data_IF_525283200154
#
_entry.id   IF_525283200154
#
_cell.length_a   1.000
_cell.length_b   1.000
_cell.length_c   1.000
_cell.angle_alpha   90.00
_cell.angle_beta   90.00
_cell.angle_gamma   90.00
#
_symmetry.space_group_name_H-M   'P 1'
#
loop_
_entity.id
_entity.type
_entity.pdbx_description
1 polymer ?
#
# COMPACT_ATOMS: atom_id res chain seq x y z
N UNK A 1 -7.49 22.06 -1.34
CA UNK A 1 -7.94 20.41 -1.04
C UNK A 1 -6.68 19.74 -1.34
N UNK A 2 -6.25 18.79 -0.34
CA UNK A 2 -4.98 17.78 -0.62
C UNK A 2 -4.90 16.56 -0.01
N UNK A 3 -4.43 15.88 -0.70
CA UNK A 3 -4.47 14.36 -0.42
C UNK A 3 -3.48 14.01 0.36
N UNK A 4 -3.26 13.21 1.33
CA UNK A 4 -2.44 12.36 2.49
C UNK A 4 -2.47 11.45 2.14
N UNK A 5 -1.52 10.99 1.15
CA UNK A 5 -0.57 9.58 1.41
C UNK A 5 0.80 8.83 2.27
N UNK A 6 -0.06 8.14 2.65
CA UNK A 6 1.40 7.41 3.96
C UNK A 6 1.12 6.07 3.36
N UNK A 7 2.72 6.43 4.09
CA UNK A 7 3.54 5.19 2.41
C UNK A 7 4.05 5.60 1.72
N UNK A 8 3.97 7.28 1.02
CA UNK A 8 4.16 7.41 0.01
C UNK A 8 5.67 7.55 -0.51
N UNK A 9 6.44 6.96 -0.34
CA UNK A 9 7.86 6.92 -0.48
C UNK A 9 8.11 5.23 -0.84
N UNK A 10 7.05 4.70 -0.78
CA UNK A 10 7.22 2.74 -0.77
C UNK A 10 6.96 3.03 -2.49
N UNK A 11 6.97 1.23 -2.79
CA UNK A 11 6.65 0.87 -4.37
C UNK A 11 5.39 1.83 -4.70
N UNK A 12 3.98 1.41 -4.27
CA UNK A 12 3.27 1.63 -4.84
C UNK A 12 2.71 3.45 -4.27
N UNK A 13 3.23 3.70 -3.43
CA UNK A 13 2.72 5.10 -2.68
C UNK A 13 3.54 6.18 -3.52
N UNK A 14 4.69 5.49 -4.28
CA UNK A 14 5.34 6.85 -4.75
C UNK A 14 4.42 7.02 -6.40
N UNK A 15 4.65 6.06 -6.89
CA UNK A 15 3.76 5.71 -8.00
C UNK A 15 2.26 6.33 -8.27
N UNK A 16 1.56 6.08 -6.81
CA UNK A 16 0.42 6.71 -6.35
C UNK A 16 0.50 8.37 -6.58
N UNK A 17 1.92 9.21 -6.00
CA UNK A 17 2.10 10.18 -5.92
C UNK A 17 2.18 10.87 -7.64
N UNK A 18 2.91 10.42 -8.21
CA UNK A 18 2.83 11.06 -9.17
C UNK A 18 1.87 10.96 -10.32
N UNK A 19 0.70 9.94 -10.28
CA UNK A 19 -0.43 10.21 -10.34
C UNK A 19 -1.23 11.41 -9.83
N UNK A 20 -1.18 11.24 -8.85
CA UNK A 20 -1.96 12.42 -7.99
C UNK A 20 -1.75 13.60 -8.33
N UNK A 21 -0.16 13.88 -8.32
CA UNK A 21 0.39 15.86 -8.73
C UNK A 21 0.18 15.57 -10.11
N UNK A 22 0.27 14.40 -11.42
CA UNK A 22 -0.49 14.47 -12.77
C UNK A 22 -1.47 14.95 -12.89
N UNK A 23 -2.35 14.62 -12.24
CA UNK A 23 -3.62 14.80 -12.53
C UNK A 23 -4.04 16.47 -11.68
N UNK A 24 -3.13 16.98 -11.09
CA UNK A 24 -3.09 18.60 -10.24
C UNK A 24 -3.62 18.22 -8.92
N UNK A 25 -4.11 17.38 -7.93
CA UNK A 25 -3.97 17.43 -6.55
C UNK A 25 -2.80 17.70 -6.56
N UNK A 26 -2.87 18.32 -4.83
CA UNK A 26 -1.64 18.97 -3.86
C UNK A 26 -1.74 17.79 -3.05
N UNK A 27 -0.14 17.12 -2.49
CA UNK A 27 -0.41 16.10 -1.65
C UNK A 27 0.83 16.24 -0.92
N UNK A 28 0.23 15.86 0.34
CA UNK A 28 1.08 15.72 1.71
C UNK A 28 1.66 13.93 1.74
N UNK A 29 2.52 13.70 1.73
CA UNK A 29 3.39 12.09 2.09
C UNK A 29 3.85 12.21 3.21
N UNK A 30 3.64 11.30 3.82
CA UNK A 30 3.80 10.72 5.66
C UNK A 30 4.54 9.36 4.90
N UNK A 31 5.69 9.33 5.55
CA UNK A 31 7.08 7.88 5.37
C UNK A 31 7.77 8.23 6.09
N UNK A 32 8.24 6.76 6.75
CA UNK A 32 9.49 6.31 8.07
C UNK A 32 10.59 5.83 7.81
N UNK A 33 10.48 5.81 6.05
CA UNK A 33 11.83 4.89 5.61
C UNK A 33 12.10 3.73 6.00
N UNK A 34 11.30 3.23 6.96
CA UNK A 34 11.46 1.90 7.44
C UNK A 34 11.53 0.79 6.47
N UNK A 35 11.46 0.99 4.89
CA UNK A 35 11.30 0.07 3.71
C UNK A 35 11.08 0.99 2.21
N UNK A 36 11.92 2.21 2.74
CA UNK A 36 11.60 3.03 1.30
C UNK A 36 12.63 3.88 1.77
N UNK A 37 13.03 4.78 0.42
CA UNK A 37 14.14 5.51 0.49
C UNK A 37 13.99 6.82 0.21
N UNK A 38 14.66 7.87 1.23
CA UNK A 38 14.45 9.46 0.77
C UNK A 38 14.51 9.55 -1.15
N UNK A 39 15.62 9.00 -1.15
CA UNK A 39 15.50 9.62 -2.90
C UNK A 39 13.99 9.57 -3.74
N UNK A 40 13.37 8.72 -3.45
CA UNK A 40 12.36 8.50 -4.19
C UNK A 40 11.46 9.58 -4.38
N UNK A 41 11.28 10.43 -3.35
CA UNK A 41 10.58 11.85 -2.85
C UNK A 41 11.64 12.94 -4.01
N UNK A 42 13.18 12.89 -4.40
CA UNK A 42 13.54 13.60 -5.40
C UNK A 42 13.00 13.24 -6.72
N UNK A 43 12.76 11.73 -7.35
CA UNK A 43 12.31 11.34 -8.27
C UNK A 43 10.91 11.75 -8.53
N UNK A 44 10.23 11.70 -7.26
CA UNK A 44 8.86 11.62 -7.86
C UNK A 44 8.86 13.40 -8.45
N UNK A 45 9.32 14.30 -7.55
CA UNK A 45 9.74 15.91 -8.05
C UNK A 45 10.44 15.57 -9.31
N UNK A 46 11.44 15.24 -9.92
CA UNK A 46 11.83 14.68 -11.17
C UNK A 46 11.09 14.45 -12.17
N UNK A 47 9.96 13.21 -12.25
CA UNK A 47 8.97 12.87 -12.97
C UNK A 47 7.83 14.04 -13.30
N UNK A 48 7.16 15.06 -12.35
CA UNK A 48 6.13 15.54 -12.25
C UNK A 48 6.44 17.17 -12.78
N UNK A 49 7.72 17.58 -12.32
CA UNK A 49 7.71 18.89 -11.88
C UNK A 49 7.16 19.71 -10.84
N UNK A 50 6.40 19.03 -10.10
CA UNK A 50 5.60 19.59 -8.75
C UNK A 50 6.83 19.31 -7.84
N UNK A 51 6.07 20.34 -6.80
CA UNK A 51 6.30 20.08 -5.39
C UNK A 51 5.31 19.13 -4.57
N UNK A 52 5.85 19.06 -3.30
CA UNK A 52 4.61 18.63 -2.09
C UNK A 52 5.65 18.19 -1.12
N UNK A 53 4.43 18.37 0.43
CA UNK A 53 4.54 18.34 1.16
C UNK A 53 5.09 17.22 1.84
N UNK A 54 6.46 16.70 2.59
CA UNK A 54 6.70 15.75 3.05
C UNK A 54 6.66 15.71 4.38
N UNK A 55 6.61 14.68 5.56
CA UNK A 55 6.91 14.59 6.81
C UNK A 55 7.45 12.73 7.09
N UNK A 56 8.42 13.02 7.67
CA UNK A 56 9.10 11.87 8.09
C UNK A 56 8.97 11.67 9.93
N UNK A 57 7.48 10.61 9.49
CA UNK A 57 6.94 10.33 10.51
C UNK A 57 6.27 9.13 10.84
N UNK A 58 6.63 8.44 11.84
CA UNK A 58 5.95 7.36 11.80
C UNK A 58 4.42 6.69 12.36
N UNK A 59 3.65 6.19 11.63
CA UNK A 59 2.18 6.34 12.14
C UNK A 59 2.10 5.72 13.57
N UNK A 60 2.72 5.24 14.46
CA UNK A 60 2.76 4.72 16.09
C UNK A 60 3.27 6.18 16.64
N UNK A 61 3.61 7.42 15.92
CA UNK A 61 3.92 8.20 16.77
C UNK A 61 2.29 9.61 16.02
N UNK A 62 1.19 9.43 17.41
CA UNK A 62 0.45 9.96 17.48
C UNK A 62 0.58 11.72 17.39
N UNK A 63 1.70 12.12 17.78
CA UNK A 63 1.91 13.21 18.15
C UNK A 63 2.17 14.10 17.06
N UNK A 64 2.93 12.78 16.15
CA UNK A 64 3.87 13.46 14.87
C UNK A 64 2.66 13.00 13.78
N UNK A 65 1.74 12.35 13.41
CA UNK A 65 0.39 12.23 12.52
C UNK A 65 -0.27 13.69 13.30
N UNK A 66 -0.94 14.07 14.45
CA UNK A 66 -1.55 14.84 14.68
C UNK A 66 -0.86 16.48 14.14
N UNK A 67 0.79 16.49 14.28
CA UNK A 67 1.11 17.94 13.50
C UNK A 67 1.09 17.99 11.98
N UNK A 68 1.07 16.41 11.85
CA UNK A 68 0.84 16.92 9.75
C UNK A 68 -0.63 16.95 9.63
N UNK A 69 -1.79 17.02 10.12
CA UNK A 69 -3.12 17.65 10.00
C UNK A 69 -3.15 18.82 10.63
N UNK A 70 -2.37 19.10 11.63
CA UNK A 70 -2.83 20.48 12.15
C UNK A 70 -1.77 21.47 11.42
N UNK A 71 -0.78 21.12 10.57
CA UNK A 71 -0.05 21.99 9.66
C UNK A 71 -0.71 22.27 8.20
N UNK A 72 -1.30 20.98 8.27
CA UNK A 72 -2.33 20.64 6.61
C UNK A 72 -3.66 20.55 6.65
N UNK A 73 -4.68 21.96 7.08
CA UNK A 73 -5.96 21.42 7.35
C UNK A 73 -6.62 21.63 5.83
N UNK A 74 -6.33 21.50 4.92
CA UNK A 74 -6.78 22.13 3.68
C UNK A 74 -6.47 19.75 3.36
N UNK A 75 -5.83 19.28 3.92
CA UNK A 75 -6.33 17.77 3.82
C UNK A 75 -7.93 17.34 3.96
N UNK A 76 -8.21 17.20 2.82
CA UNK A 76 -10.44 15.93 2.70
C UNK A 76 -10.24 14.85 2.94
N UNK A 77 -8.87 14.45 2.01
CA UNK A 77 -9.01 12.61 2.02
C UNK A 77 -7.62 12.08 2.05
N UNK A 78 -7.45 10.80 2.11
CA UNK A 78 -5.84 10.30 2.34
C UNK A 78 -6.19 8.74 1.90
N UNK A 79 -5.19 8.39 1.39
CA UNK A 79 -4.42 7.03 1.21
C UNK A 79 -3.90 6.42 1.59
N UNK A 80 -3.56 5.26 1.66
CA UNK A 80 -3.36 4.32 3.44
C UNK A 80 -2.42 3.60 2.46
N UNK A 81 -1.48 2.84 2.44
CA UNK A 81 -0.29 2.60 2.03
C UNK A 81 0.74 2.24 3.16
N UNK A 82 0.75 3.25 4.07
CA UNK A 82 2.10 2.48 5.17
C UNK A 82 1.46 1.19 5.67
N UNK A 83 2.59 0.23 5.82
CA UNK A 83 2.08 -0.94 6.64
C UNK A 83 3.37 -2.12 6.57
N UNK A 84 3.68 -3.05 7.08
CA UNK A 84 4.45 -3.72 7.11
C UNK A 84 3.25 -5.11 6.04
N UNK A 85 4.16 -5.63 5.06
CA UNK A 85 3.62 -6.52 3.64
C UNK A 85 4.60 -7.59 3.77
N UNK A 86 5.49 -7.93 4.32
CA UNK A 86 6.48 -9.54 4.07
C UNK A 86 5.64 -10.22 4.99
N UNK A 87 4.65 -11.50 3.91
CA UNK A 87 3.55 -12.41 3.96
C UNK A 87 4.44 -13.47 5.42
N UNK A 88 5.97 -13.59 4.77
CA UNK A 88 7.06 -14.37 5.21
C UNK A 88 7.22 -14.30 6.67
N UNK A 89 7.74 -13.01 6.66
CA UNK A 89 8.25 -12.53 8.28
C UNK A 89 6.69 -11.95 8.95
N UNK A 90 5.78 -11.76 8.68
CA UNK A 90 4.56 -11.78 9.41
C UNK A 90 4.12 -12.52 10.53
N UNK A 91 4.38 -14.12 10.02
CA UNK A 91 4.65 -15.44 10.67
C UNK A 91 5.55 -15.97 11.79
N UNK A 92 6.42 -14.88 11.45
CA UNK A 92 7.77 -15.37 12.52
C UNK A 92 7.87 -13.84 13.50
N UNK A 93 7.20 -12.67 12.68
CA UNK A 93 6.60 -11.46 13.60
C UNK A 93 5.74 -11.33 14.16
N UNK A 94 4.31 -11.55 14.65
CA UNK A 94 3.08 -11.59 14.41
C UNK A 94 2.94 -10.17 15.41
N UNK A 95 3.70 -10.41 16.50
CA UNK A 95 2.92 -9.02 17.15
C UNK A 95 3.52 -7.53 16.49
N UNK A 96 4.59 -7.19 15.79
CA UNK A 96 5.22 -6.62 15.53
C UNK A 96 4.26 -5.79 14.04
N UNK A 97 3.74 -6.86 13.71
CA UNK A 97 2.70 -6.79 12.18
C UNK A 97 1.68 -6.25 13.15
N UNK A 98 0.99 -6.68 13.90
CA UNK A 98 0.12 -6.96 14.43
C UNK A 98 -0.11 -5.04 15.24
N UNK A 99 0.77 -5.35 15.81
CA UNK A 99 1.08 -3.93 16.71
C UNK A 99 1.33 -2.46 15.36
N UNK A 100 1.88 -2.81 14.64
CA UNK A 100 2.45 -1.63 13.05
C UNK A 100 1.10 -1.18 12.57
N UNK A 101 0.83 -2.43 11.95
CA UNK A 101 -0.49 -2.31 11.14
C UNK A 101 -1.91 -2.03 11.24
N UNK A 102 -2.26 -2.27 12.85
CA UNK A 102 -3.91 -1.95 13.63
C UNK A 102 -3.25 -0.35 14.09
N UNK A 103 -2.22 -0.28 15.35
CA UNK A 103 -1.99 0.67 16.06
C UNK A 103 -1.71 2.23 14.84
N UNK A 104 -0.80 2.09 13.93
CA UNK A 104 -0.74 2.99 12.94
C UNK A 104 -2.09 3.26 12.82
N UNK A 105 -2.53 2.27 11.98
CA UNK A 105 -4.60 2.74 11.83
C UNK A 105 -5.37 3.11 12.56
N UNK A 106 -5.79 3.19 13.45
CA UNK A 106 -6.37 3.85 14.57
C UNK A 106 -5.38 5.19 14.97
N UNK A 107 -4.45 5.11 14.95
CA UNK A 107 -3.87 6.27 15.54
C UNK A 107 -4.32 7.71 13.84
N UNK A 108 -3.82 6.73 12.31
CA UNK A 108 -4.69 7.76 11.61
C UNK A 108 -5.78 7.82 11.40
N UNK A 109 -6.62 7.06 11.50
CA UNK A 109 -7.87 7.04 11.85
C UNK A 109 -8.77 7.93 12.81
N UNK A 110 -8.04 8.27 14.03
CA UNK A 110 -8.20 8.76 15.13
C UNK A 110 -8.21 10.74 14.40
N UNK A 111 -6.53 10.54 14.35
CA UNK A 111 -6.27 11.83 13.52
C UNK A 111 -7.52 12.39 12.44
N UNK A 112 -7.71 11.87 11.51
CA UNK A 112 -8.49 11.90 10.87
C UNK A 112 -9.78 12.59 11.12
N UNK A 113 -10.55 11.76 12.06
CA UNK A 113 -12.28 12.26 12.71
C UNK A 113 -11.67 13.45 12.95
N UNK A 114 -10.60 13.68 13.90
CA UNK A 114 -10.45 14.41 15.00
C UNK A 114 -10.39 16.31 14.10
N UNK A 115 -9.96 15.56 13.11
CA UNK A 115 -9.86 17.31 11.68
C UNK A 115 -10.78 17.03 10.79
N UNK A 116 -12.03 16.40 10.81
CA UNK A 116 -12.96 15.86 9.95
C UNK A 116 -12.69 15.75 8.76
N UNK A 117 -11.70 14.47 8.52
CA UNK A 117 -11.00 13.95 7.37
C UNK A 117 -11.72 12.59 7.42
N UNK A 118 -13.15 12.73 6.52
CA UNK A 118 -13.49 11.28 6.20
C UNK A 118 -13.36 10.52 5.55
N UNK A 119 -12.79 10.93 4.35
CA UNK A 119 -12.69 10.16 3.12
C UNK A 119 -11.11 8.77 2.63
N UNK A 120 -11.41 8.02 3.04
CA UNK A 120 -10.37 7.14 2.81
C UNK A 120 -10.42 5.88 2.12
N UNK A 121 -8.98 5.88 0.86
CA UNK A 121 -8.67 4.76 0.36
C UNK A 121 -7.70 3.79 0.69
N UNK A 122 -7.73 2.80 1.31
CA UNK A 122 -7.45 1.59 1.75
C UNK A 122 -6.77 0.46 0.93
N UNK A 123 -5.47 0.51 1.31
CA UNK A 123 -4.64 -0.43 0.09
C UNK A 123 -4.81 -1.74 0.88
N UNK A 124 -5.80 -2.56 0.73
CA UNK A 124 -6.22 -3.72 1.24
C UNK A 124 -5.20 -4.52 0.51
N UNK A 125 -5.71 -6.06 0.40
CA UNK A 125 -4.68 -6.95 -0.56
C UNK A 125 -5.96 -8.15 -0.61
N UNK A 126 -5.83 -8.78 -1.82
CA UNK A 126 -6.17 -10.56 -2.00
C UNK A 126 -6.08 -11.23 -1.24
N UNK A 127 -5.12 -11.30 -0.50
CA UNK A 127 -4.85 -12.12 0.95
C UNK A 127 -5.65 -12.63 2.08
N UNK A 128 -6.81 -11.24 1.83
CA UNK A 128 -8.33 -11.13 2.92
C UNK A 128 -9.05 -12.33 2.67
N UNK A 129 -8.96 -13.24 1.22
CA UNK A 129 -10.03 -13.99 0.41
C UNK A 129 -9.36 -15.41 0.95
N UNK A 130 -8.00 -15.67 1.52
CA UNK A 130 -7.91 -16.87 2.02
C UNK A 130 -7.40 -18.12 1.06
N UNK A 131 -7.74 -19.05 1.25
CA UNK A 131 -8.03 -20.25 -0.11
C UNK A 131 -9.71 -19.78 -0.21
N UNK A 132 -9.72 -19.87 -1.19
CA UNK A 132 -10.54 -18.81 -2.30
C UNK A 132 -11.51 -20.86 -2.69
N UNK A 133 -12.76 -20.54 -2.44
CA UNK A 133 -13.82 -21.74 -2.64
C UNK A 133 -13.47 -22.61 -4.62
N UNK A 134 -13.93 -21.37 -5.35
CA UNK A 134 -13.13 -21.24 -6.35
C UNK A 134 -12.78 -19.93 -7.36
N UNK A 135 -12.43 -20.15 -8.78
CA UNK A 135 -11.88 -19.00 -9.09
C UNK A 135 -13.03 -18.11 -10.31
N UNK A 136 -12.87 -17.48 -10.32
CA UNK A 136 -12.45 -16.42 -10.63
C UNK A 136 -12.42 -15.78 -9.01
N UNK A 137 -11.68 -15.05 -8.48
CA UNK A 137 -12.34 -14.50 -6.84
C UNK A 137 -13.37 -13.01 -7.38
N UNK A 138 -14.07 -13.25 -6.28
CA UNK A 138 -15.08 -12.09 -6.61
C UNK A 138 -15.26 -11.45 -5.06
N UNK A 139 -15.62 -10.18 -4.93
CA UNK A 139 -15.45 -9.54 -3.88
C UNK A 139 -16.65 -9.87 -2.66
N UNK A 140 -17.83 -10.43 -3.28
CA UNK A 140 -18.53 -10.86 -2.35
C UNK A 140 -18.55 -12.45 -2.04
N UNK A 141 -16.72 -12.76 -2.01
CA UNK A 141 -16.28 -14.57 -1.94
C UNK A 141 -16.43 -14.06 -0.25
N UNK A 142 -16.62 -15.10 0.95
CA UNK A 142 -16.16 -15.29 2.32
C UNK A 142 -14.39 -14.94 2.21
N UNK A 143 -14.47 -13.99 3.79
CA UNK A 143 -13.58 -13.41 3.88
C UNK A 143 -12.38 -14.34 4.84
N UNK A 144 -11.35 -15.06 4.70
CA UNK A 144 -10.92 -15.39 5.65
C UNK A 144 -9.28 -15.19 5.74
N UNK A 145 -8.20 -15.78 6.22
CA UNK A 145 -6.50 -15.23 6.24
C UNK A 145 -6.19 -16.58 6.62
N UNK A 146 -4.80 -16.56 5.60
CA UNK A 146 -3.93 -17.91 6.36
C UNK A 146 -2.37 -17.42 6.84
N UNK A 147 -2.32 -16.02 7.08
CA UNK A 147 -1.16 -15.39 7.97
C UNK A 147 -1.49 -13.96 8.40
N UNK A 148 -0.56 -13.79 9.56
CA UNK A 148 -0.89 -12.37 10.48
C UNK A 148 -0.86 -11.43 9.59
N UNK A 149 0.11 -11.40 7.97
CA UNK A 149 -0.15 -9.85 7.29
C UNK A 149 -1.79 -9.46 6.90
N UNK A 150 -2.33 -10.86 6.19
CA UNK A 150 -3.37 -10.83 5.60
C UNK A 150 -4.60 -10.12 6.76
N UNK A 151 -4.38 -10.92 7.99
CA UNK A 151 -5.38 -11.07 9.75
C UNK A 151 -5.39 -9.08 9.44
N UNK A 152 -3.60 -8.69 9.78
CA UNK A 152 -3.79 -7.03 9.93
C UNK A 152 -4.89 -5.78 8.74
N UNK A 153 -4.54 -7.09 7.43
CA UNK A 153 -5.61 -6.14 6.56
C UNK A 153 -6.95 -6.13 6.75
N UNK A 154 -7.54 -7.16 6.65
CA UNK A 154 -8.80 -8.16 7.26
C UNK A 154 -9.20 -6.87 8.04
N UNK A 155 -8.90 -7.28 9.42
CA UNK A 155 -8.77 -6.37 10.51
C UNK A 155 -9.30 -4.69 10.09
N UNK A 156 -8.38 -4.20 9.39
CA UNK A 156 -8.40 -2.87 9.22
C UNK A 156 -9.60 -2.65 8.50
N UNK A 157 -9.77 -3.36 7.52
CA UNK A 157 -11.31 -3.40 6.48
C UNK A 157 -12.65 -3.54 7.38
N UNK A 158 -12.08 -4.09 8.26
CA UNK A 158 -13.37 -4.16 9.42
C UNK A 158 -13.60 -2.97 9.99
N UNK A 159 -12.25 -2.31 10.93
CA UNK A 159 -12.10 -0.72 11.34
C UNK A 159 -12.81 -0.01 10.63
N UNK A 160 -12.66 0.08 9.39
CA UNK A 160 -12.77 1.28 8.50
C UNK A 160 -14.29 1.11 8.19
N UNK A 161 -15.24 -0.21 7.79
CA UNK A 161 -15.85 -0.51 7.88
C UNK A 161 -17.13 0.18 9.28
N UNK A 162 -16.77 -0.57 10.40
CA UNK A 162 -17.27 -0.10 11.63
C UNK A 162 -17.61 1.61 11.59
N UNK A 163 -16.79 2.52 11.25
CA UNK A 163 -16.37 3.71 11.24
C UNK A 163 -17.84 4.32 10.56
N UNK A 164 -17.99 3.92 9.50
CA UNK A 164 -19.46 4.06 8.72
C UNK A 164 -20.36 3.69 9.38
N UNK A 165 -20.33 2.92 10.62
CA UNK A 165 -21.67 2.53 10.86
C UNK A 165 -22.58 4.03 12.09
N UNK A 166 -21.45 4.43 12.69
CA UNK A 166 -21.72 5.60 13.65
C UNK A 166 -21.84 6.81 13.05
N UNK A 167 -21.50 7.45 11.84
CA UNK A 167 -21.24 8.59 11.18
C UNK A 167 -20.98 8.07 9.41
N UNK A 168 -22.23 8.59 9.30
CA UNK A 168 -22.49 8.55 7.48
C UNK A 168 -21.39 9.29 6.29
N UNK A 169 -21.15 9.92 7.04
CA UNK A 169 -20.01 11.00 6.46
C UNK A 169 -18.99 10.64 5.58
N UNK A 170 -18.80 9.28 6.18
CA UNK A 170 -17.22 8.44 6.05
C UNK A 170 -17.07 7.54 4.72
N UNK A 171 -16.59 8.47 3.59
CA UNK A 171 -16.49 7.21 2.99
C UNK A 171 -15.03 6.28 2.63
N UNK A 172 -15.24 4.82 2.22
CA UNK A 172 -14.33 4.09 2.69
C UNK A 172 -14.34 3.37 1.33
N UNK A 173 -13.21 3.69 0.69
CA UNK A 173 -12.61 2.36 -0.38
C UNK A 173 -11.62 1.71 -0.25
N UNK A 174 -11.96 0.39 -0.72
CA UNK A 174 -10.94 -1.02 -0.25
C UNK A 174 -10.77 -1.78 -1.24
N UNK A 175 -9.08 -1.25 -1.45
CA UNK A 175 -8.27 -1.91 -2.76
C UNK A 175 -7.76 -3.50 -2.36
N UNK A 176 -8.64 -4.23 -2.91
CA UNK A 176 -8.29 -5.45 -2.64
C UNK A 176 -6.85 -6.15 -3.93
N UNK A 177 -5.95 -5.57 -4.51
CA UNK A 177 -5.50 -6.04 -5.08
C UNK A 177 -4.01 -7.58 -5.07
N UNK A 178 -3.71 -8.02 -5.91
CA UNK A 178 -3.06 -9.23 -6.06
C UNK A 178 -1.50 -8.76 -6.17
N UNK A 179 -0.50 -8.65 -7.28
CA UNK A 179 0.38 -9.08 -6.97
C UNK A 179 0.60 -7.66 -7.77
N UNK A 180 1.09 -6.21 -7.52
CA UNK A 180 1.58 -5.33 -8.38
C UNK A 180 2.83 -5.78 -8.56
N UNK A 181 3.35 -5.29 -10.41
CA UNK A 181 4.24 -5.50 -11.11
C UNK A 181 4.73 -4.48 -11.46
N UNK A 182 6.09 -3.98 -12.25
CA UNK A 182 6.59 -3.26 -12.85
C UNK A 182 6.94 -1.71 -12.42
N UNK A 183 7.39 -0.96 -13.12
CA UNK A 183 7.84 0.50 -12.91
C UNK A 183 7.35 1.49 -13.93
N UNK A 184 8.01 2.79 -13.79
CA UNK A 184 7.38 3.75 -13.42
C UNK A 184 7.89 3.91 -15.18
N UNK A 185 7.27 4.73 -16.92
CA UNK A 185 8.14 4.40 -17.76
C UNK A 185 9.62 5.81 -17.94
N UNK A 186 9.82 6.20 -16.90
CA UNK A 186 10.64 7.01 -16.81
C UNK A 186 11.99 6.34 -16.41
N UNK A 187 11.81 5.02 -15.88
CA UNK A 187 12.70 4.28 -15.23
C UNK A 187 13.47 4.99 -13.91
N UNK A 188 13.00 5.92 -13.61
CA UNK A 188 13.69 6.51 -12.20
C UNK A 188 12.82 6.09 -10.85
N UNK A 189 11.42 5.48 -11.08
CA UNK A 189 10.96 4.60 -9.73
C UNK A 189 10.27 3.68 -10.18
N UNK A 190 10.66 2.50 -9.14
CA UNK A 190 10.29 0.91 -9.34
C UNK A 190 9.98 0.14 -7.86
N UNK A 191 10.23 -0.87 -8.02
CA UNK A 191 9.91 -2.08 -6.47
C UNK A 191 11.69 -1.97 -6.72
N UNK A 192 12.46 -1.51 -5.58
CA UNK A 192 13.45 -1.70 -5.06
C UNK A 192 13.41 -1.65 -3.37
N UNK A 193 12.92 -3.21 -2.66
CA UNK A 193 13.10 -3.70 -1.35
C UNK A 193 14.20 -3.66 -1.04
N UNK A 194 14.39 -3.54 0.15
CA UNK A 194 16.02 -3.57 1.15
C UNK A 194 16.07 -5.24 1.90
N UNK A 195 17.42 -5.55 1.18
CA UNK A 195 17.56 -6.97 1.12
C UNK A 195 17.32 -8.18 0.06
N UNK A 196 17.10 -9.08 0.13
CA UNK A 196 16.55 -9.99 -1.08
C UNK A 196 15.28 -9.94 -1.05
N UNK A 197 14.57 -9.65 -2.30
CA UNK A 197 13.64 -9.38 -2.75
C UNK A 197 12.46 -10.48 -2.74
N UNK A 198 11.65 -10.26 -2.00
CA UNK A 198 10.27 -11.04 -1.85
C UNK A 198 9.38 -11.68 -2.59
N UNK A 199 9.17 -10.33 -3.25
CA UNK A 199 8.18 -10.30 -4.64
C UNK A 199 9.38 -11.39 -6.23
N UNK A 200 8.27 -11.83 -7.09
CA UNK A 200 8.97 -12.57 -8.09
C UNK A 200 9.89 -11.52 -9.27
N UNK A 201 9.30 -10.45 -9.37
CA UNK A 201 9.51 -9.61 -10.51
C UNK A 201 10.99 -8.88 -10.11
N UNK A 202 10.91 -8.24 -9.07
CA UNK A 202 13.05 -7.82 -8.58
C UNK A 202 13.44 -8.96 -8.56
N UNK A 203 13.30 -10.24 -7.99
CA UNK A 203 14.12 -10.80 -8.23
C UNK A 203 14.65 -11.60 -9.69
N UNK A 204 13.60 -11.69 -10.38
CA UNK A 204 13.79 -11.93 -12.00
C UNK A 204 14.85 -10.63 -12.93
N UNK A 205 14.21 -9.63 -12.17
CA UNK A 205 15.05 -8.13 -12.63
C UNK A 205 16.90 -8.21 -12.17
N UNK A 206 16.97 -8.91 -10.94
CA UNK A 206 18.38 -8.88 -10.39
C UNK A 206 19.23 -10.25 -10.82
N UNK A 207 18.22 -11.31 -11.60
CA UNK A 207 19.04 -11.87 -12.23
C UNK A 207 19.55 -11.75 -13.37
N UNK A 208 18.23 -11.00 -14.36
CA UNK A 208 18.49 -10.17 -15.19
C UNK A 208 19.64 -9.34 -15.55
N UNK A 209 19.87 -8.55 -14.28
CA UNK A 209 21.22 -8.02 -14.72
C UNK A 209 22.58 -8.18 -14.00
N UNK A 210 22.41 -9.64 -13.99
CA UNK A 210 23.57 -10.36 -12.80
C UNK A 210 23.58 -9.96 -11.65
N UNK A 211 23.02 -9.80 -10.94
CA UNK A 211 23.14 -9.36 -9.86
C UNK A 211 22.95 -10.72 -8.49
N UNK A 212 22.23 -11.43 -9.50
CA UNK A 212 21.99 -13.04 -8.96
C UNK A 212 22.38 -13.95 -10.12
N UNK A 213 22.90 -14.96 -9.76
CA UNK A 213 23.12 -16.10 -10.49
C UNK A 213 21.77 -16.74 -11.38
N UNK A 214 21.00 -17.26 -10.83
CA UNK A 214 19.63 -17.82 -11.25
C UNK A 214 18.52 -17.60 -10.64
N UNK A 215 17.00 -18.02 -11.18
CA UNK A 215 15.64 -17.63 -10.49
C UNK A 215 15.57 -19.36 -9.89
N UNK A 216 14.84 -19.41 -8.82
CA UNK A 216 14.93 -20.91 -8.01
C UNK A 216 13.31 -21.05 -8.42
N UNK A 217 13.05 -22.08 -8.60
CA UNK A 217 11.31 -22.51 -8.71
C UNK A 217 11.56 -23.44 -7.48
N UNK A 218 10.41 -23.05 -6.52
CA UNK A 218 10.08 -24.22 -5.30
C UNK A 218 9.30 -24.59 -6.02
N UNK A 219 9.08 -26.09 -6.61
CA UNK A 219 7.86 -26.90 -6.54
C UNK A 219 7.13 -26.97 -8.24
N UNK A 220 7.01 -28.03 -8.00
CA UNK A 220 6.56 -28.07 -9.68
C UNK A 220 5.47 -28.86 -9.41
N UNK A 221 4.69 -29.41 -8.59
CA UNK A 221 3.36 -30.12 -8.21
C UNK A 221 2.32 -29.57 -8.22
N UNK A 222 1.96 -28.02 -8.19
CA UNK A 222 1.05 -27.57 -8.09
C UNK A 222 -0.05 -28.09 -9.06
N UNK A 223 -1.35 -28.19 -8.65
CA UNK A 223 -2.75 -28.37 -9.54
C UNK A 223 -2.87 -27.47 -10.84
N UNK A 224 -1.83 -27.17 -11.45
CA UNK A 224 -1.70 -26.25 -12.60
C UNK A 224 -1.18 -27.06 -13.84
N UNK A 225 -1.53 -26.29 -15.28
CA UNK A 225 -0.91 -26.47 -16.73
C UNK A 225 0.22 -26.93 -16.66
N UNK A 226 1.11 -26.13 -15.49
CA UNK A 226 2.97 -26.16 -15.89
C UNK A 226 3.39 -26.95 -14.34
N UNK A 227 2.48 -26.65 -13.32
CA UNK A 227 2.73 -27.78 -12.46
C UNK A 227 3.00 -26.38 -11.20
N UNK A 228 3.69 -25.36 -11.35
CA UNK A 228 3.73 -24.19 -10.79
C UNK A 228 2.78 -23.22 -10.42
N UNK A 229 2.96 -22.04 -9.11
CA UNK A 229 1.78 -21.07 -9.02
C UNK A 229 1.12 -20.50 -9.76
N UNK A 230 -0.18 -20.08 -10.17
CA UNK A 230 -0.73 -18.94 -10.90
C UNK A 230 -0.91 -18.05 -10.05
N UNK A 231 -0.48 -16.47 -10.52
CA UNK A 231 -0.59 -15.71 -10.12
C UNK A 231 -1.51 -14.37 -10.62
N UNK A 232 -2.18 -13.41 -10.63
CA UNK A 232 -2.66 -12.34 -11.27
C UNK A 232 -1.86 -11.02 -11.02
N UNK A 233 -1.31 -10.68 -11.95
CA UNK A 233 -0.71 -9.47 -12.25
C UNK A 233 -1.04 -8.38 -12.20
N UNK A 234 -0.82 -6.70 -11.48
CA UNK A 234 -1.24 -5.70 -12.04
C UNK A 234 0.16 -4.85 -12.06
N UNK A 235 -0.22 -3.87 -13.31
CA UNK A 235 1.18 -3.53 -13.54
C UNK A 235 0.51 -1.81 -12.39
N UNK A 236 2.20 -1.63 -11.73
CA UNK A 236 1.98 -0.58 -9.97
C UNK A 236 1.48 0.79 -11.19
N UNK A 237 1.25 1.17 -12.21
CA UNK A 237 1.10 2.59 -13.27
C UNK A 237 -0.81 2.39 -12.93
N UNK A 238 -1.16 1.50 -13.54
CA UNK A 238 -2.48 0.91 -13.58
C UNK A 238 -3.16 1.00 -12.45
N UNK A 239 -2.46 0.19 -11.26
CA UNK A 239 -2.81 0.33 -9.79
C UNK A 239 -2.58 2.05 -8.92
N UNK A 240 -2.07 2.71 -9.64
CA UNK A 240 -2.01 4.43 -8.74
C UNK A 240 -2.82 5.08 -9.14
N UNK A 241 -3.45 4.68 -10.76
CA UNK A 241 -4.37 5.10 -11.82
C UNK A 241 -5.87 4.76 -10.73
N UNK A 242 -5.96 3.29 -10.77
CA UNK A 242 -7.03 2.87 -9.71
C UNK A 242 -7.36 3.70 -8.15
N UNK A 243 -5.93 3.74 -7.69
CA UNK A 243 -6.16 4.80 -6.75
C UNK A 243 -6.73 5.93 -6.47
N UNK A 244 -5.90 6.74 -7.58
CA UNK A 244 -6.86 8.04 -7.93
C UNK A 244 -8.12 8.07 -8.45
N UNK A 245 -8.76 7.26 -9.23
CA UNK A 245 -10.37 7.04 -9.75
C UNK A 245 -10.68 7.08 -8.43
N UNK A 246 -10.45 5.80 -7.22
CA UNK A 246 -11.03 5.20 -6.02
C UNK A 246 -11.14 6.87 -5.06
N UNK A 247 -10.30 7.66 -5.05
CA UNK A 247 -10.39 9.10 -4.18
C UNK A 247 -11.32 9.82 -4.87
N UNK A 248 -11.53 10.04 -5.85
CA UNK A 248 -12.99 11.05 -6.66
C UNK A 248 -13.79 10.47 -6.54
N UNK A 249 -14.19 8.60 -6.02
CA UNK A 249 -15.64 8.47 -6.62
C UNK A 249 -16.21 8.67 -4.92
#
# INVERSE_FOLDING_TARGET
MAVLVTGGAGFIGSHTCVELLGAGEEVVIIDNFSNSKPQVLDKIREITGKDFKFYEVDLLDEQGVKRVFDENPDIDSVIHFAALKAVGESVQKPLEYYHNNLTGTLVLCKQMRDHNVKKIVFSSSATVYGSPASLPIRENFPLSTTNPYGSTKLMIEMILKDLCVPDKDWSVALLRYFNPIGAHPSGLIGEEPDGIPNNLLPYVARVACGELECLSVYGNDYDTPDGTGVRDYIHVVDLAKGHLCAINW
#
